data_IF_721273775317
#
_entry.id   IF_721273775317
#
_cell.length_a   1.000
_cell.length_b   1.000
_cell.length_c   1.000
_cell.angle_alpha   90.00
_cell.angle_beta   90.00
_cell.angle_gamma   90.00
#
_symmetry.space_group_name_H-M   'P 1'
#
loop_
_entity.id
_entity.type
_entity.pdbx_description
1 polymer ?
#
# COMPACT_ATOMS: atom_id res chain seq x y z
N UNK A 1 -1.42 19.06 2.73
CA UNK A 1 -0.51 17.99 2.43
C UNK A 1 1.12 17.62 3.14
N UNK A 2 1.52 18.75 3.19
CA UNK A 2 3.08 18.77 3.95
C UNK A 2 2.61 18.92 5.70
N UNK A 3 1.84 18.87 5.73
CA UNK A 3 1.31 19.27 7.66
C UNK A 3 1.74 17.53 8.02
N UNK A 4 0.97 16.71 7.24
CA UNK A 4 0.82 15.21 7.10
C UNK A 4 2.21 14.34 7.29
N UNK A 5 3.14 15.06 6.58
CA UNK A 5 4.58 15.14 6.53
C UNK A 5 5.25 15.03 7.74
N UNK A 6 5.03 16.09 8.33
CA UNK A 6 5.75 16.89 9.34
C UNK A 6 5.01 16.69 10.69
N UNK A 7 4.00 15.92 10.88
CA UNK A 7 3.79 16.23 12.19
C UNK A 7 4.25 15.16 13.29
N UNK A 8 4.27 14.51 14.53
CA UNK A 8 4.61 14.04 14.98
C UNK A 8 3.77 12.60 14.72
N UNK A 9 4.27 11.32 14.83
CA UNK A 9 3.94 9.91 14.83
C UNK A 9 2.59 9.53 15.79
N UNK A 10 2.17 8.97 15.13
CA UNK A 10 0.70 8.47 16.09
C UNK A 10 1.07 7.81 16.86
N UNK A 11 0.90 7.31 18.15
CA UNK A 11 1.52 6.39 19.12
C UNK A 11 1.49 4.39 18.01
N UNK A 12 0.56 4.43 17.56
CA UNK A 12 0.63 2.88 16.38
C UNK A 12 1.41 3.06 15.63
N UNK A 13 1.32 4.64 14.66
CA UNK A 13 2.43 4.52 13.61
C UNK A 13 3.80 4.26 14.61
N UNK A 14 4.22 5.08 15.50
CA UNK A 14 5.55 4.69 16.32
C UNK A 14 6.04 3.33 16.74
N UNK A 15 4.79 2.67 16.35
CA UNK A 15 4.74 1.04 17.13
C UNK A 15 5.28 0.63 16.16
N UNK A 16 5.08 0.92 14.67
CA UNK A 16 5.19 0.34 13.12
C UNK A 16 6.58 0.74 12.90
N UNK A 17 7.12 1.65 13.30
CA UNK A 17 8.80 2.06 13.42
C UNK A 17 9.36 1.52 13.85
N UNK A 18 9.17 1.46 15.60
CA UNK A 18 9.52 0.48 16.18
C UNK A 18 9.90 -0.62 16.29
N UNK A 19 8.81 -0.96 15.54
CA UNK A 19 8.93 -2.75 15.05
C UNK A 19 9.53 -3.23 14.28
N UNK A 20 9.65 -2.32 12.95
CA UNK A 20 10.62 -2.45 11.91
C UNK A 20 11.95 -2.25 12.31
N UNK A 21 12.32 -1.40 13.28
CA UNK A 21 13.87 -1.01 13.39
C UNK A 21 14.60 -2.24 13.96
N UNK A 22 13.59 -3.32 14.56
CA UNK A 22 14.37 -4.52 14.95
C UNK A 22 14.84 -5.44 14.14
N UNK A 23 16.14 -6.43 14.12
CA UNK A 23 16.19 -7.37 13.26
C UNK A 23 15.42 -7.72 12.88
N UNK A 24 15.90 -8.49 10.67
CA UNK A 24 15.24 -9.00 10.33
C UNK A 24 14.02 -10.81 10.76
N UNK A 25 15.12 -11.22 11.53
CA UNK A 25 14.71 -12.71 12.04
C UNK A 25 14.18 -12.07 13.43
N UNK A 26 14.11 -11.09 13.86
CA UNK A 26 13.04 -10.67 15.47
C UNK A 26 11.55 -10.12 14.47
N UNK A 27 11.78 -9.50 13.71
CA UNK A 27 10.62 -9.50 12.89
C UNK A 27 9.56 -10.05 12.00
N UNK A 28 10.41 -11.60 11.84
CA UNK A 28 10.06 -12.30 11.09
C UNK A 28 9.30 -13.83 12.76
N UNK A 29 10.21 -13.81 13.46
CA UNK A 29 9.83 -14.39 14.41
C UNK A 29 8.82 -13.79 15.42
N UNK A 30 8.38 -12.69 15.58
CA UNK A 30 7.28 -11.83 16.33
C UNK A 30 5.89 -11.21 15.76
N UNK A 31 6.06 -11.85 14.13
CA UNK A 31 4.95 -11.13 13.16
C UNK A 31 3.33 -12.49 13.48
N UNK A 32 3.29 -12.28 14.66
CA UNK A 32 2.00 -13.25 15.48
C UNK A 32 0.74 -12.99 14.72
N UNK A 33 0.97 -11.26 14.62
CA UNK A 33 -0.79 -11.39 14.43
C UNK A 33 -0.93 -9.90 12.87
N UNK A 34 0.40 -9.97 12.96
CA UNK A 34 0.53 -9.18 11.58
C UNK A 34 1.34 -9.37 10.38
N UNK A 35 1.22 -9.58 9.38
CA UNK A 35 1.60 -10.00 7.98
C UNK A 35 3.38 -9.65 8.15
N UNK A 36 4.18 -9.91 8.46
CA UNK A 36 5.67 -9.33 8.05
C UNK A 36 6.17 -9.02 7.00
N UNK A 37 5.64 -8.83 5.38
CA UNK A 37 6.42 -8.19 4.20
C UNK A 37 6.19 -6.64 4.24
N UNK A 38 5.06 -6.02 5.29
CA UNK A 38 5.48 -4.58 5.57
C UNK A 38 5.88 -4.16 6.22
N UNK A 39 6.67 -4.93 7.30
CA UNK A 39 7.03 -4.31 8.09
C UNK A 39 9.27 -4.36 7.65
N UNK A 40 9.04 -5.68 7.22
CA UNK A 40 10.50 -6.29 6.23
C UNK A 40 10.42 -4.79 5.18
N UNK A 41 10.16 -4.28 4.34
CA UNK A 41 9.97 -3.38 3.24
C UNK A 41 10.46 -2.19 4.01
N UNK A 42 9.32 -1.53 5.26
CA UNK A 42 10.06 -0.78 5.65
C UNK A 42 11.00 -0.45 6.64
N UNK A 43 11.78 -1.67 7.29
CA UNK A 43 12.92 -1.76 7.77
C UNK A 43 14.03 -1.78 6.52
N UNK A 44 14.12 -2.27 5.19
CA UNK A 44 14.47 -1.94 4.27
C UNK A 44 14.57 -0.49 3.49
N UNK A 45 13.43 0.11 3.74
CA UNK A 45 13.21 1.22 3.44
C UNK A 45 14.12 2.31 4.24
N UNK A 46 14.43 2.19 5.89
CA UNK A 46 14.34 2.77 6.92
C UNK A 46 16.00 2.67 7.26
N UNK A 47 16.62 1.52 6.18
CA UNK A 47 18.23 1.69 6.16
C UNK A 47 18.75 2.30 5.34
N UNK A 48 17.49 2.88 4.14
CA UNK A 48 18.04 3.75 2.82
C UNK A 48 17.71 4.97 3.43
N UNK A 49 16.86 5.45 3.54
CA UNK A 49 16.61 6.79 3.82
C UNK A 49 16.27 7.53 5.39
N UNK A 50 16.63 7.09 6.45
CA UNK A 50 16.77 6.72 7.89
C UNK A 50 15.17 6.19 8.37
N UNK A 51 14.92 7.19 9.65
CA UNK A 51 13.45 6.86 10.54
C UNK A 51 13.03 7.95 10.83
N UNK A 52 12.95 9.25 9.82
CA UNK A 52 12.77 10.27 10.32
C UNK A 52 11.06 10.19 9.43
N UNK A 53 9.80 11.23 10.23
CA UNK A 53 8.83 11.05 9.88
C UNK A 53 8.38 11.35 8.62
N UNK A 54 8.98 12.17 7.96
CA UNK A 54 8.92 12.28 6.58
C UNK A 54 9.39 10.88 5.78
N UNK A 55 10.42 10.46 6.20
CA UNK A 55 11.36 8.93 5.42
C UNK A 55 10.22 7.81 5.42
N UNK A 56 9.85 7.54 6.88
CA UNK A 56 8.92 6.69 6.88
C UNK A 56 7.38 7.06 6.27
N UNK A 57 7.15 8.18 6.35
CA UNK A 57 5.53 8.11 5.62
C UNK A 57 5.45 8.08 4.30
N UNK A 58 6.55 8.48 3.43
CA UNK A 58 7.09 9.18 2.39
C UNK A 58 7.48 7.35 1.66
N UNK A 59 7.62 6.14 2.54
CA UNK A 59 7.45 4.72 2.43
C UNK A 59 5.91 4.50 1.85
N UNK A 60 4.91 4.86 3.04
CA UNK A 60 3.17 4.60 2.75
C UNK A 60 2.88 5.59 1.46
N UNK A 61 3.17 6.39 1.51
CA UNK A 61 2.78 7.33 0.09
C UNK A 61 2.93 6.71 -0.87
N UNK A 62 4.41 6.25 -1.10
CA UNK A 62 4.99 5.54 -2.52
C UNK A 62 3.80 4.15 -2.76
N UNK A 63 3.33 3.32 -1.94
CA UNK A 63 2.52 2.08 -1.56
C UNK A 63 1.04 3.12 -2.42
N UNK A 64 0.63 4.22 -1.98
CA UNK A 64 -0.56 4.74 -2.45
C UNK A 64 -0.19 5.32 -3.35
N UNK A 65 0.89 5.96 -3.95
CA UNK A 65 1.08 6.75 -5.31
C UNK A 65 0.88 5.80 -6.22
N UNK A 66 1.38 4.32 -6.44
CA UNK A 66 1.98 3.00 -7.07
C UNK A 66 0.20 2.76 -7.45
N UNK A 67 -0.72 2.48 -6.42
CA UNK A 67 -1.93 2.29 -6.25
C UNK A 67 -3.17 3.25 -7.54
N UNK A 68 -2.27 4.46 -7.19
CA UNK A 68 -2.68 5.80 -8.24
C UNK A 68 -2.68 5.19 -9.54
N UNK A 69 -1.44 4.97 -9.55
CA UNK A 69 -0.80 4.66 -11.04
C UNK A 69 -1.72 3.52 -11.59
N UNK A 70 -1.92 2.29 -11.15
CA UNK A 70 -2.68 1.35 -11.14
C UNK A 70 -4.01 1.51 -11.75
N UNK A 71 -4.99 2.28 -11.31
CA UNK A 71 -6.11 2.92 -11.35
C UNK A 71 -5.81 3.88 -12.56
N UNK A 72 -5.04 4.53 -12.91
CA UNK A 72 -5.07 5.25 -14.18
C UNK A 72 -4.87 4.02 -15.53
N UNK A 73 -4.60 2.85 -15.41
CA UNK A 73 -4.30 2.00 -16.05
C UNK A 73 -5.51 1.28 -16.08
N UNK A 74 -6.06 0.82 -15.27
CA UNK A 74 -7.45 0.09 -15.12
C UNK A 74 -8.58 1.17 -16.03
N UNK A 75 -8.66 2.48 -15.15
CA UNK A 75 -9.61 3.19 -15.65
C UNK A 75 -9.30 3.55 -17.54
N UNK A 76 -8.22 3.72 -17.85
CA UNK A 76 -8.08 3.69 -19.43
C UNK A 76 -8.46 2.85 -20.29
N UNK A 77 -8.45 1.41 -19.60
CA UNK A 77 -8.71 0.04 -19.96
C UNK A 77 -10.29 -0.12 -19.94
N UNK A 78 -11.03 0.06 -18.77
CA UNK A 78 -12.43 0.22 -18.94
C UNK A 78 -13.13 1.44 -19.76
N UNK A 79 -12.53 2.42 -19.55
CA UNK A 79 -13.26 3.79 -20.91
C UNK A 79 -12.67 3.19 -21.98
N UNK A 80 -11.85 2.98 -22.45
CA UNK A 80 -10.98 2.28 -23.76
C UNK A 80 -10.25 4.18 -24.11
N UNK A 81 -9.62 4.81 -23.40
CA UNK A 81 -8.54 6.13 -23.17
C UNK A 81 -9.66 7.06 -23.37
N UNK A 82 -11.00 7.11 -23.09
CA UNK A 82 -12.08 7.66 -23.56
C UNK A 82 -11.27 9.14 -22.53
N UNK A 83 -11.79 10.17 -22.30
CA UNK A 83 -11.45 11.39 -21.27
C UNK A 83 -12.05 11.30 -20.12
N UNK A 84 -13.28 10.81 -20.07
CA UNK A 84 -14.01 9.81 -18.62
C UNK A 84 -12.91 9.77 -17.71
N UNK A 85 -11.79 8.58 -18.08
CA UNK A 85 -10.72 7.66 -17.18
C UNK A 85 -10.08 8.43 -16.53
N UNK A 86 -9.86 9.80 -16.96
CA UNK A 86 -9.20 10.23 -15.87
C UNK A 86 -10.06 10.83 -14.94
N UNK A 87 -11.03 11.09 -14.56
CA UNK A 87 -11.84 11.02 -13.34
C UNK A 87 -11.59 10.19 -11.67
N UNK A 88 -11.36 9.12 -12.40
CA UNK A 88 -11.13 7.61 -11.70
C UNK A 88 -9.73 8.02 -10.96
N UNK A 89 -8.76 8.21 -11.73
CA UNK A 89 -7.47 8.23 -10.78
C UNK A 89 -7.32 9.74 -10.13
N UNK A 90 -8.14 10.57 -10.54
CA UNK A 90 -8.60 12.34 -9.91
C UNK A 90 -8.91 11.83 -8.76
N UNK A 91 -9.89 11.30 -8.73
CA UNK A 91 -11.10 11.16 -7.43
C UNK A 91 -10.22 10.48 -6.78
N UNK A 92 -9.32 9.08 -7.03
CA UNK A 92 -8.85 8.17 -6.13
C UNK A 92 -7.72 9.03 -5.46
N UNK A 93 -6.59 9.77 -6.24
CA UNK A 93 -5.82 10.42 -5.86
C UNK A 93 -6.31 11.66 -4.84
N UNK A 94 -7.13 12.71 -5.01
CA UNK A 94 -7.72 13.57 -4.22
C UNK A 94 -8.58 13.33 -2.80
N UNK A 95 -9.07 12.14 -2.97
CA UNK A 95 -10.17 11.64 -1.52
C UNK A 95 -8.60 11.93 -0.54
N UNK A 96 -9.57 12.32 0.19
CA UNK A 96 -9.08 12.57 1.74
C UNK A 96 -9.07 11.65 2.31
N UNK A 97 -9.35 10.83 2.33
CA UNK A 97 -9.79 9.79 3.45
C UNK A 97 -8.39 8.60 3.08
N UNK A 98 -8.34 8.13 1.34
CA UNK A 98 -7.36 7.65 0.57
C UNK A 98 -5.94 8.02 1.04
N UNK A 99 -6.07 9.65 0.85
CA UNK A 99 -4.98 10.17 1.29
C UNK A 99 -4.35 9.89 2.71
N UNK A 100 -5.26 9.86 2.77
CA UNK A 100 -4.67 10.35 4.80
C UNK A 100 -4.30 8.76 5.11
N UNK A 101 -4.84 7.49 4.86
CA UNK A 101 -4.39 6.68 5.13
C UNK A 101 -3.12 6.06 4.01
N UNK A 102 -2.82 6.61 3.07
CA UNK A 102 -1.83 6.41 2.30
C UNK A 102 -0.59 7.45 2.63
N UNK A 103 -0.55 7.53 3.89
CA UNK A 103 0.47 8.63 4.33
C UNK A 103 0.76 7.97 5.54
N UNK A 104 0.02 7.07 6.40
CA UNK A 104 -0.17 6.98 7.87
C UNK A 104 1.11 5.51 7.66
N UNK A 105 2.03 5.62 8.49
CA UNK A 105 3.13 4.53 8.72
C UNK A 105 2.66 3.10 8.87
N UNK A 106 1.31 2.58 8.64
CA UNK A 106 0.68 1.32 8.62
C UNK A 106 0.46 0.73 6.78
N UNK A 107 0.24 -0.22 6.89
CA UNK A 107 -0.06 -1.00 6.00
C UNK A 107 -1.08 -0.13 4.77
N UNK A 108 -1.75 0.69 4.99
CA UNK A 108 -3.02 0.79 3.81
C UNK A 108 -2.78 1.24 2.85
N UNK A 109 -1.80 2.03 2.68
CA UNK A 109 -1.05 1.87 1.41
C UNK A 109 -0.72 1.57 0.35
N UNK A 110 0.19 0.44 1.01
CA UNK A 110 0.34 -0.69 -0.01
C UNK A 110 -0.47 -2.00 -0.01
N UNK A 111 -1.93 -1.87 0.82
CA UNK A 111 -2.72 -2.37 0.88
C UNK A 111 -3.47 -2.35 -0.42
N UNK A 112 -3.39 -0.59 -0.33
CA UNK A 112 -4.40 -0.16 -2.10
C UNK A 112 -3.57 -0.43 -2.86
N UNK A 113 -2.81 -0.58 -3.07
CA UNK A 113 -1.47 -0.80 -4.18
C UNK A 113 -2.02 -2.21 -4.34
N UNK A 114 -1.77 -2.97 -3.38
CA UNK A 114 -1.96 -5.18 -4.30
C UNK A 114 -3.70 -5.09 -4.77
N UNK A 115 -4.49 -4.52 -4.14
CA UNK A 115 -5.89 -4.64 -3.78
C UNK A 115 -6.04 -4.26 -5.63
N UNK A 116 -6.30 -3.04 -5.97
CA UNK A 116 -5.70 -2.12 -7.37
C UNK A 116 -5.07 -3.43 -8.42
N UNK A 117 -3.88 -3.49 -7.75
CA UNK A 117 -3.23 -4.90 -8.86
C UNK A 117 -3.91 -5.95 -8.81
N UNK A 118 -4.52 -6.59 -8.16
CA UNK A 118 -5.56 -7.68 -8.20
C UNK A 118 -6.53 -7.45 -8.71
N UNK A 119 -7.54 -6.46 -8.88
CA UNK A 119 -9.09 -5.91 -9.76
C UNK A 119 -8.06 -5.87 -11.19
N UNK A 120 -6.91 -4.68 -11.60
CA UNK A 120 -6.53 -4.91 -12.68
C UNK A 120 -5.98 -6.24 -13.47
N UNK A 121 -5.30 -7.47 -12.43
CA UNK A 121 -5.11 -8.81 -13.00
C UNK A 121 -6.25 -9.42 -13.28
N UNK A 122 -7.65 -9.54 -12.65
CA UNK A 122 -8.67 -10.23 -12.68
C UNK A 122 -9.13 -9.74 -14.03
N UNK A 123 -9.37 -8.27 -14.50
CA UNK A 123 -9.98 -7.49 -15.56
C UNK A 123 -9.25 -7.60 -16.53
N UNK A 124 -7.81 -7.75 -16.54
CA UNK A 124 -6.84 -8.32 -17.81
C UNK A 124 -6.86 -9.76 -18.12
N UNK A 125 -7.41 -10.78 -17.11
CA UNK A 125 -7.35 -12.55 -17.50
C UNK A 125 -6.09 -12.67 -16.84
N UNK A 126 -4.75 -11.89 -16.38
CA UNK A 126 -3.58 -12.52 -16.27
C UNK A 126 -3.57 -12.59 -14.53
N UNK A 127 -3.70 -14.26 -14.99
CA UNK A 127 -3.84 -14.82 -13.77
C UNK A 127 -2.43 -15.06 -12.57
N UNK A 128 -1.60 -14.34 -13.67
CA UNK A 128 0.31 -14.62 -13.10
C UNK A 128 0.11 -13.75 -12.20
N UNK A 129 0.03 -12.28 -12.43
CA UNK A 129 -0.22 -11.00 -11.66
C UNK A 129 -1.43 -11.00 -10.58
N UNK A 130 -2.75 -11.08 -11.21
CA UNK A 130 -3.66 -11.58 -9.86
C UNK A 130 -3.40 -12.49 -8.91
N UNK A 131 -3.00 -14.03 -9.17
CA UNK A 131 -1.99 -14.63 -8.00
C UNK A 131 -0.88 -14.63 -7.21
N UNK A 132 -0.18 -13.29 -8.45
CA UNK A 132 0.91 -12.93 -7.31
C UNK A 132 0.51 -12.09 -6.17
N UNK A 133 0.29 -10.94 -6.94
CA UNK A 133 -0.70 -9.74 -6.10
C UNK A 133 -1.54 -9.91 -4.81
N UNK A 134 -2.23 -11.31 -5.27
CA UNK A 134 -2.93 -11.47 -3.90
C UNK A 134 -2.45 -12.13 -2.79
N UNK A 135 -0.75 -13.19 -2.98
CA UNK A 135 -0.13 -13.30 -2.25
C UNK A 135 0.98 -12.63 -1.57
N UNK A 136 1.16 -11.42 -2.18
CA UNK A 136 1.83 -10.63 -1.76
C UNK A 136 1.20 -9.47 -1.00
N UNK A 137 -0.04 -9.42 -1.20
CA UNK A 137 -0.92 -8.44 -0.74
C UNK A 137 -1.30 -9.08 0.80
N UNK A 138 -1.82 -10.53 0.95
CA UNK A 138 -1.84 -11.00 1.57
C UNK A 138 -0.76 -11.20 3.07
N UNK A 139 0.15 -11.24 2.42
CA UNK A 139 1.87 -11.16 3.47
C UNK A 139 1.67 -9.77 3.59
N UNK A 140 1.24 -8.24 3.69
CA UNK A 140 0.78 -7.20 3.67
C UNK A 140 -0.18 -7.36 4.65
N UNK A 141 -1.34 -7.14 4.73
CA UNK A 141 -2.38 -7.10 5.38
C UNK A 141 -3.77 -8.34 5.50
N UNK A 142 -4.34 -8.44 6.35
CA UNK A 142 -4.60 -10.44 6.68
C UNK A 142 -5.99 -10.12 5.91
N UNK A 143 -6.86 -8.68 5.73
CA UNK A 143 -8.24 -8.86 5.05
C UNK A 143 -7.62 -8.33 3.38
N UNK A 144 -6.85 -8.46 3.12
CA UNK A 144 -6.54 -8.65 1.76
C UNK A 144 -6.98 -10.08 0.88
N UNK A 145 -7.52 -10.95 1.63
CA UNK A 145 -7.97 -11.84 1.23
C UNK A 145 -9.46 -12.13 0.93
N UNK A 146 -10.21 -10.40 1.18
CA UNK A 146 -11.28 -10.87 1.04
C UNK A 146 -11.23 -9.78 -0.83
N UNK A 147 -10.41 -9.38 -1.02
CA UNK A 147 -9.83 -8.95 -2.01
C UNK A 147 -10.60 -9.67 -3.64
N UNK A 148 -9.50 -11.05 -3.87
CA UNK A 148 -9.94 -11.93 -4.27
C UNK A 148 -10.81 -12.59 -4.36
N UNK A 149 -11.59 -12.73 -3.31
CA UNK A 149 -12.80 -13.48 -3.16
C UNK A 149 -14.04 -12.37 -3.87
N UNK A 150 -14.06 -11.23 -3.86
CA UNK A 150 -14.80 -10.07 -4.19
C UNK A 150 -14.85 -10.20 -6.08
N UNK A 151 -13.83 -10.77 -6.39
CA UNK A 151 -13.44 -10.92 -8.32
C UNK A 151 -14.06 -11.94 -8.42
N UNK A 152 -14.13 -12.91 -7.95
CA UNK A 152 -14.23 -14.30 -8.72
C UNK A 152 -15.97 -14.51 -8.54
#
# INVERSE_FOLDING_TARGET
>A
MLTYFTQSLWRDEAFSVLYASQTFASIIAKSSFDPPLYYLLIHMWMLLFGQSEIAVRAFSFVGFSLATIVSIYLAEHLFKKHWLSWFVPLLFFTNPMLLYYGIEVRAYGWYMFFAMLVIYGYIKKNWKLFGFASILGFYTHLYMILVPFVCT
#
